data_IF_733245030629
#
_entry.id   IF_733245030629
#
_cell.length_a   1.000
_cell.length_b   1.000
_cell.length_c   1.000
_cell.angle_alpha   90.00
_cell.angle_beta   90.00
_cell.angle_gamma   90.00
#
_symmetry.space_group_name_H-M   'P 1'
#
loop_
_entity.id
_entity.type
_entity.pdbx_description
1 polymer ?
#
# COMPACT_ATOMS: atom_id res chain seq x y z
N UNK A 1 -20.87 -36.55 -1.91
CA UNK A 1 -20.96 -35.78 -3.30
C UNK A 1 -21.61 -34.73 -3.95
N UNK A 2 -23.00 -35.06 -3.68
CA UNK A 2 -23.68 -33.72 -4.21
C UNK A 2 -23.72 -32.65 -3.68
N UNK A 3 -23.18 -32.01 -2.49
CA UNK A 3 -22.43 -30.70 -1.87
C UNK A 3 -21.67 -30.42 -2.78
N UNK A 4 -20.89 -30.98 -2.79
CA UNK A 4 -19.21 -30.79 -3.64
C UNK A 4 -19.53 -30.26 -4.94
N UNK A 5 -20.38 -30.79 -5.90
CA UNK A 5 -20.87 -30.98 -7.12
C UNK A 5 -21.68 -29.70 -6.73
N UNK A 6 -22.67 -29.01 -6.32
CA UNK A 6 -23.50 -28.02 -5.97
C UNK A 6 -22.82 -26.81 -5.80
N UNK A 7 -21.40 -26.89 -4.91
CA UNK A 7 -20.49 -25.90 -4.48
C UNK A 7 -19.53 -25.56 -5.53
N UNK A 8 -18.94 -26.77 -6.64
CA UNK A 8 -18.32 -26.59 -7.45
C UNK A 8 -19.18 -25.86 -8.71
N UNK A 9 -20.35 -26.06 -8.45
CA UNK A 9 -21.32 -25.26 -9.96
C UNK A 9 -21.72 -24.07 -9.64
N UNK A 10 -21.91 -23.35 -8.41
CA UNK A 10 -22.26 -22.26 -8.15
C UNK A 10 -21.02 -21.41 -7.58
N UNK A 11 -19.43 -21.52 -7.23
CA UNK A 11 -18.54 -21.15 -7.70
C UNK A 11 -17.83 -21.45 -8.32
N UNK A 12 -17.75 -22.43 -9.46
CA UNK A 12 -16.74 -22.09 -10.42
C UNK A 12 -15.40 -22.75 -9.84
N UNK A 13 -14.95 -23.06 -8.88
CA UNK A 13 -13.56 -23.96 -8.12
C UNK A 13 -13.66 -25.23 -8.46
N UNK A 14 -13.02 -25.80 -9.00
CA UNK A 14 -12.35 -26.99 -8.79
C UNK A 14 -12.13 -27.92 -7.67
N UNK A 15 -13.32 -28.62 -7.05
CA UNK A 15 -12.98 -28.88 -5.38
C UNK A 15 -12.98 -30.28 -5.24
N UNK A 16 -11.55 -30.75 -4.74
CA UNK A 16 -11.09 -32.19 -4.27
C UNK A 16 -12.07 -32.84 -3.68
N UNK A 17 -12.03 -34.19 -3.80
CA UNK A 17 -13.33 -35.14 -2.82
C UNK A 17 -12.52 -34.94 -1.76
N UNK A 18 -11.55 -34.57 -1.00
CA UNK A 18 -11.51 -34.48 0.24
C UNK A 18 -11.40 -33.40 1.21
N UNK A 19 -12.21 -32.87 0.12
CA UNK A 19 -12.21 -31.10 1.43
C UNK A 19 -13.28 -30.89 2.12
N UNK A 20 -14.13 -32.22 2.13
CA UNK A 20 -15.14 -32.62 3.38
C UNK A 20 -14.72 -33.16 4.39
N UNK A 21 -13.66 -33.95 4.65
CA UNK A 21 -13.03 -34.53 5.29
C UNK A 21 -11.81 -33.71 5.83
N UNK A 22 -11.21 -32.57 5.15
CA UNK A 22 -10.38 -31.72 5.47
C UNK A 22 -10.45 -30.65 6.59
N UNK A 23 -12.24 -30.24 6.52
CA UNK A 23 -13.07 -29.60 6.74
C UNK A 23 -14.10 -30.13 6.92
N UNK A 24 -14.39 -30.52 8.15
CA UNK A 24 -15.60 -31.25 8.84
C UNK A 24 -16.68 -30.49 9.03
N UNK A 25 -16.56 -29.16 9.95
CA UNK A 25 -17.77 -28.14 10.20
C UNK A 25 -18.03 -27.19 8.14
N UNK A 26 -19.01 -27.21 8.70
CA UNK A 26 -19.53 -25.61 7.43
C UNK A 26 -18.88 -24.77 7.61
N UNK A 27 -18.50 -24.53 8.77
CA UNK A 27 -18.02 -22.76 9.10
C UNK A 27 -16.47 -23.16 8.48
N UNK A 28 -15.48 -24.09 8.83
CA UNK A 28 -14.39 -24.19 8.28
C UNK A 28 -14.32 -24.49 6.93
N UNK A 29 -15.25 -25.43 5.91
CA UNK A 29 -15.25 -25.41 4.07
C UNK A 29 -16.28 -23.85 4.13
N UNK A 30 -16.73 -23.04 4.47
CA UNK A 30 -17.12 -21.71 4.16
C UNK A 30 -15.41 -20.68 4.27
N UNK A 31 -14.97 -21.14 5.28
CA UNK A 31 -13.77 -20.30 5.45
C UNK A 31 -13.04 -20.61 4.22
N UNK A 32 -12.64 -21.85 4.01
CA UNK A 32 -11.64 -22.35 2.79
C UNK A 32 -12.15 -22.14 1.37
N UNK A 33 -13.79 -21.57 1.29
CA UNK A 33 -14.31 -21.89 -0.24
C UNK A 33 -13.48 -20.18 -0.65
N UNK A 34 -14.25 -19.32 0.77
CA UNK A 34 -13.38 -17.39 0.49
C UNK A 34 -12.05 -17.47 0.55
N UNK A 35 -11.35 -17.95 1.04
CA UNK A 35 -10.21 -17.75 0.65
C UNK A 35 -9.47 -18.56 -0.87
N UNK A 36 -10.14 -19.29 -1.05
CA UNK A 36 -9.98 -19.80 -2.15
C UNK A 36 -10.63 -18.92 -3.40
N UNK A 37 -11.67 -18.38 -3.33
CA UNK A 37 -12.19 -17.10 -4.07
C UNK A 37 -11.61 -15.61 -4.40
N UNK A 38 -10.56 -15.62 -2.76
CA UNK A 38 -10.14 -14.40 -2.59
C UNK A 38 -11.07 -13.08 -1.92
N UNK A 39 -11.76 -13.66 -1.49
CA UNK A 39 -12.99 -12.99 -1.11
C UNK A 39 -12.74 -12.28 0.54
N UNK A 40 -11.73 -13.57 0.90
CA UNK A 40 -11.50 -12.71 2.47
C UNK A 40 -9.74 -12.00 2.01
N UNK A 41 -10.27 -10.77 2.37
CA UNK A 41 -8.54 -10.38 2.27
C UNK A 41 -7.16 -11.35 3.12
N UNK A 42 -6.02 -10.69 2.60
CA UNK A 42 -5.15 -11.72 3.19
C UNK A 42 -4.27 -10.45 4.42
N UNK A 43 -4.68 -10.79 5.08
CA UNK A 43 -4.20 -9.62 6.76
C UNK A 43 -2.57 -9.64 6.57
N UNK A 44 -1.74 -10.88 6.41
CA UNK A 44 -1.07 -11.36 6.78
C UNK A 44 -0.29 -11.09 5.89
N UNK A 45 -0.47 -11.26 4.52
CA UNK A 45 0.23 -11.17 2.95
C UNK A 45 0.07 -9.44 3.22
N UNK A 46 -0.78 -8.46 3.38
CA UNK A 46 -1.41 -6.86 2.94
C UNK A 46 -0.07 -6.60 4.17
N UNK A 47 0.08 -6.87 5.66
CA UNK A 47 0.84 -6.41 6.48
C UNK A 47 2.48 -7.04 6.13
N UNK A 48 2.51 -8.16 5.29
CA UNK A 48 4.30 -8.44 4.69
C UNK A 48 4.32 -7.59 3.49
N UNK A 49 3.19 -7.36 2.59
CA UNK A 49 3.38 -6.29 1.66
C UNK A 49 3.96 -4.83 2.00
N UNK A 50 3.23 -4.41 3.17
CA UNK A 50 3.77 -3.33 4.14
C UNK A 50 4.86 -2.92 4.57
N UNK A 51 5.31 -4.45 4.90
CA UNK A 51 6.71 -3.81 5.74
C UNK A 51 7.80 -4.39 4.66
N UNK A 52 7.61 -4.79 3.58
CA UNK A 52 8.58 -5.30 2.08
C UNK A 52 8.80 -3.39 1.91
N UNK A 53 7.66 -2.35 1.78
CA UNK A 53 7.46 -1.17 1.44
C UNK A 53 8.22 -0.43 2.53
N UNK A 54 7.75 -0.24 3.77
CA UNK A 54 8.97 0.16 4.80
C UNK A 54 10.41 -0.23 4.53
N UNK A 55 10.77 -1.28 4.34
CA UNK A 55 12.46 -2.07 4.20
C UNK A 55 13.22 -1.22 2.45
N UNK A 56 12.08 -1.03 1.79
CA UNK A 56 12.50 -0.24 0.58
C UNK A 56 12.51 1.22 1.15
N UNK A 57 11.82 2.05 1.67
CA UNK A 57 11.82 3.32 2.41
C UNK A 57 13.43 3.71 2.80
N UNK A 58 13.48 2.70 4.13
CA UNK A 58 14.85 2.54 4.71
C UNK A 58 15.75 2.23 3.64
N UNK A 59 16.16 1.28 2.70
CA UNK A 59 17.08 0.94 1.68
C UNK A 59 17.32 2.92 0.96
N UNK A 60 16.30 3.20 0.41
CA UNK A 60 16.15 4.59 -0.22
C UNK A 60 17.20 5.38 0.56
N UNK A 61 16.65 5.52 1.71
CA UNK A 61 17.23 6.94 2.49
C UNK A 61 18.74 6.44 3.23
N UNK A 62 18.82 5.12 3.33
CA UNK A 62 20.55 4.76 3.51
C UNK A 62 21.68 5.02 2.50
N UNK A 63 21.05 5.71 1.31
CA UNK A 63 21.79 5.58 0.09
C UNK A 63 22.15 6.81 -0.29
N UNK A 64 22.97 7.51 0.56
CA UNK A 64 23.53 8.79 0.38
C UNK A 64 24.61 8.78 -0.61
N UNK A 65 23.83 9.45 -2.12
CA UNK A 65 25.02 9.56 -3.22
C UNK A 65 24.35 9.01 -4.43
N UNK A 66 22.93 8.08 -4.67
CA UNK A 66 22.06 7.37 -5.80
C UNK A 66 22.48 8.37 -6.47
N UNK A 67 22.72 7.58 -7.92
CA UNK A 67 22.99 8.76 -9.09
C UNK A 67 21.20 9.01 -9.84
N UNK A 68 21.32 10.31 -9.97
CA UNK A 68 19.92 11.19 -10.54
C UNK A 68 18.91 10.25 -11.65
N UNK A 69 19.62 9.49 -12.23
CA UNK A 69 19.37 8.35 -13.62
C UNK A 69 18.80 7.44 -12.78
N UNK A 70 19.30 6.85 -11.65
CA UNK A 70 18.66 5.96 -10.60
C UNK A 70 17.68 6.02 -10.37
N UNK A 71 17.60 6.97 -9.31
CA UNK A 71 16.31 7.68 -8.83
C UNK A 71 15.02 8.62 -9.24
N UNK A 72 15.39 8.73 -10.41
CA UNK A 72 14.14 8.70 -11.84
C UNK A 72 13.63 7.64 -11.91
N UNK A 73 14.72 6.68 -12.75
CA UNK A 73 14.33 4.83 -12.90
C UNK A 73 13.29 4.54 -11.71
N UNK A 74 13.73 5.08 -10.42
CA UNK A 74 13.06 4.08 -9.25
C UNK A 74 11.86 4.70 -9.56
N UNK A 75 11.57 5.77 -9.08
CA UNK A 75 10.40 6.65 -9.62
C UNK A 75 9.06 6.54 -10.40
N UNK A 76 9.53 6.52 -11.74
CA UNK A 76 8.78 6.36 -12.67
C UNK A 76 8.15 4.65 -12.65
N UNK A 77 9.09 3.55 -11.94
CA UNK A 77 8.54 2.62 -11.67
C UNK A 77 7.51 2.19 -10.78
N UNK A 78 7.36 3.46 -9.33
CA UNK A 78 6.34 3.35 -8.75
C UNK A 78 5.44 3.81 -9.06
N UNK A 79 5.03 4.94 -9.82
CA UNK A 79 3.92 5.57 -10.25
C UNK A 79 3.72 4.78 -10.79
N UNK A 80 4.20 3.50 -11.94
CA UNK A 80 3.54 2.68 -12.78
C UNK A 80 2.92 1.41 -11.89
N UNK A 81 3.53 0.76 -11.32
CA UNK A 81 2.84 0.60 -9.98
C UNK A 81 2.06 0.67 -9.06
N UNK A 82 1.82 2.01 -9.04
CA UNK A 82 0.91 2.91 -8.51
C UNK A 82 -0.37 3.14 -9.06
N UNK A 83 -0.29 2.86 -10.21
CA UNK A 83 -1.62 3.57 -11.08
C UNK A 83 -2.17 1.83 -11.34
N UNK A 84 -0.84 0.91 -11.70
CA UNK A 84 -2.38 -0.51 -11.72
C UNK A 84 -2.29 -0.83 -10.34
N UNK A 85 -2.08 -0.22 -9.64
CA UNK A 85 -2.86 -0.62 -8.40
C UNK A 85 -4.08 -0.05 -8.07
N UNK A 86 -4.51 0.90 -9.46
CA UNK A 86 -5.69 1.61 -8.83
C UNK A 86 -5.56 2.89 -7.82
N UNK A 87 -4.46 3.43 -7.58
CA UNK A 87 -4.22 4.72 -6.74
C UNK A 87 -4.31 5.38 -7.17
N UNK A 88 -5.19 6.74 -7.15
CA UNK A 88 -5.23 7.84 -7.81
C UNK A 88 -4.00 8.42 -7.13
N UNK A 89 -3.48 8.93 -8.32
CA UNK A 89 -2.42 9.71 -7.81
C UNK A 89 -2.12 10.59 -7.15
N UNK A 90 -1.73 10.99 -6.18
CA UNK A 90 -1.61 12.03 -4.97
C UNK A 90 -1.37 13.42 -5.25
N UNK A 91 -2.77 13.57 -6.10
CA UNK A 91 -2.61 15.08 -6.59
C UNK A 91 -1.82 16.10 -5.81
N UNK A 92 -0.65 16.84 -5.84
CA UNK A 92 0.07 17.50 -5.15
C UNK A 92 -0.75 18.45 -4.24
N UNK A 93 -2.06 18.27 -4.20
CA UNK A 93 -2.92 18.92 -3.30
C UNK A 93 -3.15 17.77 -1.90
N UNK A 94 -2.49 16.90 -2.33
CA UNK A 94 -2.11 15.55 -0.83
C UNK A 94 -1.19 15.73 -0.22
N UNK A 95 0.13 16.70 -0.86
CA UNK A 95 1.57 16.42 -0.37
C UNK A 95 1.33 17.75 0.93
N UNK A 96 0.37 19.14 0.34
CA UNK A 96 0.06 20.19 1.15
C UNK A 96 -0.51 20.17 2.54
N UNK A 97 -1.67 19.03 2.65
CA UNK A 97 -2.59 18.32 3.62
C UNK A 97 -1.37 17.78 4.91
N UNK A 98 -0.17 17.91 4.44
CA UNK A 98 0.41 16.82 6.00
C UNK A 98 1.81 17.56 6.18
N UNK A 99 1.99 18.77 5.84
CA UNK A 99 3.25 19.53 6.02
C UNK A 99 2.59 20.64 6.03
N UNK A 100 2.22 21.27 7.18
CA UNK A 100 1.29 22.92 7.95
C UNK A 100 2.24 23.58 7.70
N UNK A 101 1.82 24.52 6.28
CA UNK A 101 1.91 25.68 6.00
C UNK A 101 2.76 25.78 4.47
N UNK A 102 2.22 25.21 3.90
CA UNK A 102 2.59 26.53 2.44
C UNK A 102 2.56 27.90 2.08
N UNK A 103 3.46 28.53 3.19
CA UNK A 103 3.56 29.91 2.98
C UNK A 103 3.96 30.30 1.10
N UNK A 104 3.04 30.80 0.67
CA UNK A 104 3.43 31.37 -0.69
C UNK A 104 4.68 32.14 -0.61
N UNK A 105 5.35 32.12 -0.76
CA UNK A 105 6.86 33.05 -0.72
C UNK A 105 6.94 34.06 -1.59
N UNK A 106 5.91 34.51 -2.71
CA UNK A 106 6.06 35.83 -3.44
C UNK A 106 4.64 36.58 -2.57
N UNK A 107 3.89 36.71 -1.83
CA UNK A 107 3.22 37.14 -0.88
C UNK A 107 3.31 36.84 0.27
N UNK A 108 4.60 36.24 1.11
CA UNK A 108 4.93 36.11 2.31
C UNK A 108 5.59 37.76 2.80
N UNK A 109 5.03 37.83 4.00
CA UNK A 109 5.80 39.01 4.82
C UNK A 109 6.94 39.18 5.32
N UNK A 110 7.88 39.91 5.50
CA UNK A 110 9.49 39.36 6.13
C UNK A 110 9.85 39.12 6.95
N UNK A 111 8.33 39.30 8.15
CA UNK A 111 8.13 39.13 9.29
C UNK A 111 7.88 37.48 9.58
N UNK A 112 7.01 36.97 8.81
CA UNK A 112 6.89 35.58 8.52
C UNK A 112 7.97 34.84 7.77
N UNK A 113 9.11 35.42 6.82
CA UNK A 113 10.59 34.64 6.67
C UNK A 113 11.08 34.59 7.85
N UNK A 114 11.06 35.44 8.58
CA UNK A 114 11.93 35.61 9.50
C UNK A 114 11.37 34.53 10.53
N UNK A 115 10.26 34.65 10.77
CA UNK A 115 9.63 33.27 11.41
C UNK A 115 10.11 31.89 11.24
N UNK A 116 10.21 31.65 10.36
CA UNK A 116 10.04 30.36 9.39
C UNK A 116 12.12 29.57 9.43
N UNK A 117 12.77 30.89 9.35
CA UNK A 117 13.74 31.01 9.44
C UNK A 117 14.25 30.36 10.86
N UNK A 118 13.48 31.07 12.33
CA UNK A 118 14.15 30.73 13.46
C UNK A 118 13.94 29.12 13.76
N UNK A 119 12.55 28.63 13.20
CA UNK A 119 11.87 27.54 13.37
C UNK A 119 12.73 26.05 12.73
N UNK A 120 13.58 26.47 11.65
CA UNK A 120 14.25 25.44 11.19
C UNK A 120 15.72 24.99 11.51
N UNK A 121 16.45 26.49 12.32
CA UNK A 121 17.73 26.34 12.42
C UNK A 121 17.47 26.03 13.98
N UNK A 122 16.78 25.76 14.92
CA UNK A 122 16.73 25.28 16.57
C UNK A 122 17.51 25.75 17.44
N UNK A 123 17.76 27.15 17.00
CA UNK A 123 18.54 28.21 17.76
C UNK A 123 17.42 29.33 18.81
N UNK A 124 17.19 28.37 19.79
CA UNK A 124 16.26 28.95 21.32
C UNK A 124 17.06 28.95 22.35
#
# INVERSE_FOLDING_TARGET
VELRNRLATATGVRLPATLIFDHPTPVELAGRLLEDLGLIGDPAGDAALTARLDSLEEALGALPGLADSVREGIGVRLLDLAARLGAVPLTTAAFDAGSGRSIDLDTATDDEIFQLMDGELGLS
#
